data_IF_431546025225
#
_entry.id   IF_431546025225
#
_cell.length_a   1.000
_cell.length_b   1.000
_cell.length_c   1.000
_cell.angle_alpha   90.00
_cell.angle_beta   90.00
_cell.angle_gamma   90.00
#
_symmetry.space_group_name_H-M   'P 1'
#
loop_
_entity.id
_entity.type
_entity.pdbx_description
1 polymer ?
#
# COMPACT_ATOMS: atom_id res chain seq x y z
N UNK A 1 -24.91 14.67 -6.89
CA UNK A 1 -24.37 13.67 -7.06
C UNK A 1 -23.68 13.07 -5.43
N UNK A 2 -24.40 12.52 -4.73
CA UNK A 2 -23.75 11.97 -3.33
C UNK A 2 -22.47 11.50 -3.68
N UNK A 3 -20.92 11.19 -3.70
CA UNK A 3 -20.09 10.38 -3.51
C UNK A 3 -20.65 9.36 -2.88
N UNK A 4 -20.75 8.31 -3.73
CA UNK A 4 -20.98 6.88 -3.16
C UNK A 4 -19.73 6.56 -2.46
N UNK A 5 -20.10 6.95 -0.88
CA UNK A 5 -19.42 6.14 0.24
C UNK A 5 -18.94 5.04 -0.02
N UNK A 6 -17.84 5.14 -0.65
CA UNK A 6 -16.29 4.11 -0.69
C UNK A 6 -16.38 2.79 0.59
N UNK A 7 -17.38 1.64 0.00
CA UNK A 7 -17.74 0.90 1.52
C UNK A 7 -16.03 0.43 1.69
N UNK A 8 -16.12 0.32 3.26
CA UNK A 8 -14.68 -0.31 3.85
C UNK A 8 -14.30 -1.42 2.85
N UNK A 9 -15.03 -2.24 2.70
CA UNK A 9 -14.92 -3.57 1.66
C UNK A 9 -14.41 -3.61 0.58
N UNK A 10 -14.36 -2.16 0.44
CA UNK A 10 -13.46 -1.86 -1.65
C UNK A 10 -12.19 -2.04 -1.58
N UNK A 11 -12.49 -0.80 -0.19
CA UNK A 11 -10.72 -0.94 -0.49
C UNK A 11 -9.80 -2.04 0.27
N UNK A 12 -10.35 -2.97 0.84
CA UNK A 12 -10.06 -4.14 1.47
C UNK A 12 -9.76 -4.86 -0.08
N UNK A 13 -10.80 -5.16 -0.70
CA UNK A 13 -10.76 -5.87 -2.15
C UNK A 13 -9.52 -5.55 -2.60
N UNK A 14 -9.44 -3.71 -3.22
CA UNK A 14 -8.64 -3.32 -4.04
C UNK A 14 -6.77 -3.37 -2.98
N UNK A 15 -6.77 -3.65 -2.10
CA UNK A 15 -5.46 -3.72 -1.46
C UNK A 15 -5.22 -5.47 -1.08
N UNK A 16 -6.03 -6.21 -1.08
CA UNK A 16 -5.48 -7.59 -1.60
C UNK A 16 -5.27 -7.48 -3.04
N UNK A 17 -6.26 -7.15 -4.09
CA UNK A 17 -5.67 -6.97 -5.39
C UNK A 17 -4.18 -6.87 -5.69
N UNK A 18 -4.56 -5.40 -5.40
CA UNK A 18 -2.97 -5.08 -5.24
C UNK A 18 -1.53 -5.83 -5.37
N UNK A 19 -1.55 -6.58 -3.78
CA UNK A 19 -0.82 -7.36 -3.22
C UNK A 19 -0.57 -8.79 -3.79
N UNK A 20 -1.74 -9.22 -4.59
CA UNK A 20 -1.49 -10.48 -5.28
C UNK A 20 -1.18 -9.86 -6.82
N UNK A 21 -1.21 -9.04 -7.63
CA UNK A 21 -0.63 -8.86 -8.57
C UNK A 21 0.98 -8.80 -8.45
N UNK A 22 1.30 -7.52 -7.46
CA UNK A 22 2.73 -7.39 -7.29
C UNK A 22 3.59 -8.56 -6.99
N UNK A 23 3.05 -9.82 -6.46
CA UNK A 23 3.51 -11.18 -6.24
C UNK A 23 3.59 -12.11 -7.38
N UNK A 24 2.42 -11.60 -8.04
CA UNK A 24 2.29 -12.43 -9.50
C UNK A 24 3.98 -12.18 -10.01
N UNK A 25 3.60 -10.28 -10.05
CA UNK A 25 4.42 -9.93 -11.41
C UNK A 25 6.42 -10.29 -11.08
N UNK A 26 5.79 -10.31 -9.74
CA UNK A 26 7.66 -10.60 -9.27
C UNK A 26 8.01 -12.18 -9.39
N UNK A 27 7.06 -12.77 -9.52
CA UNK A 27 7.16 -14.17 -9.93
C UNK A 27 7.15 -14.66 -11.06
N UNK A 28 6.11 -13.77 -12.46
CA UNK A 28 6.73 -13.87 -13.78
C UNK A 28 7.85 -13.33 -13.54
N UNK A 29 8.58 -11.92 -13.51
CA UNK A 29 9.57 -11.79 -14.12
C UNK A 29 10.86 -12.79 -13.26
N UNK A 30 10.92 -13.36 -12.54
CA UNK A 30 11.84 -14.09 -11.64
C UNK A 30 11.74 -15.08 -12.41
N UNK A 31 10.45 -15.94 -13.13
CA UNK A 31 10.70 -17.08 -14.10
C UNK A 31 11.41 -17.11 -15.58
N UNK A 32 10.99 -15.74 -16.32
CA UNK A 32 11.25 -15.49 -17.35
C UNK A 32 12.77 -15.40 -17.42
N UNK A 33 13.65 -14.78 -16.02
CA UNK A 33 14.87 -14.63 -16.26
C UNK A 33 15.19 -15.55 -16.07
N UNK A 34 14.80 -16.79 -14.51
CA UNK A 34 15.81 -17.82 -14.83
C UNK A 34 15.47 -18.93 -15.02
N UNK A 35 13.84 -19.46 -15.97
CA UNK A 35 13.15 -20.44 -16.25
C UNK A 35 13.06 -21.23 -15.28
N UNK A 36 13.10 -21.23 -13.58
CA UNK A 36 13.26 -22.52 -12.93
C UNK A 36 11.97 -21.94 -12.12
N UNK A 37 10.82 -22.53 -12.15
CA UNK A 37 10.02 -22.31 -11.68
C UNK A 37 10.07 -22.34 -9.81
N UNK A 38 10.79 -23.48 -9.64
CA UNK A 38 11.47 -22.95 -7.69
C UNK A 38 11.68 -22.09 -7.38
N UNK A 39 12.86 -21.31 -8.34
CA UNK A 39 13.37 -19.73 -7.86
C UNK A 39 12.44 -18.87 -8.25
N UNK A 40 11.76 -18.90 -8.66
CA UNK A 40 10.22 -17.86 -8.77
C UNK A 40 9.37 -17.89 -7.45
N UNK A 41 9.12 -19.16 -7.59
CA UNK A 41 8.27 -19.09 -5.97
C UNK A 41 9.54 -19.19 -5.03
N UNK A 42 10.34 -19.67 -4.40
CA UNK A 42 11.39 -19.58 -3.83
C UNK A 42 11.26 -17.56 -3.26
N UNK A 43 11.47 -16.75 -4.31
CA UNK A 43 11.24 -15.54 -4.40
C UNK A 43 9.80 -15.02 -4.18
N UNK A 44 8.62 -15.42 -4.55
CA UNK A 44 7.81 -14.89 -4.32
C UNK A 44 7.55 -14.94 -2.54
N UNK A 45 8.01 -16.33 -2.48
CA UNK A 45 8.14 -16.33 -0.72
C UNK A 45 8.49 -15.77 0.06
N UNK A 46 9.68 -15.17 -0.56
CA UNK A 46 10.67 -14.45 0.47
C UNK A 46 10.04 -13.14 0.64
N UNK A 47 9.45 -12.73 -0.54
CA UNK A 47 8.95 -11.55 -1.21
C UNK A 47 7.44 -10.95 0.02
N UNK A 48 6.81 -12.10 0.15
CA UNK A 48 5.59 -11.90 1.05
C UNK A 48 5.81 -11.59 2.62
N UNK A 49 6.92 -12.94 2.86
CA UNK A 49 7.57 -13.16 4.41
C UNK A 49 8.06 -11.80 4.79
N UNK A 50 8.95 -11.24 3.91
CA UNK A 50 9.53 -9.56 3.95
C UNK A 50 8.67 -8.85 4.42
N UNK A 51 7.76 -8.73 3.32
CA UNK A 51 6.36 -7.35 3.20
C UNK A 51 6.11 -7.59 5.04
N UNK A 52 5.61 -8.93 5.69
CA UNK A 52 5.14 -9.36 6.31
C UNK A 52 5.97 -8.38 7.58
N UNK A 53 7.16 -9.04 8.14
CA UNK A 53 7.87 -8.58 8.99
C UNK A 53 8.21 -6.90 8.89
N UNK A 54 8.40 -6.49 7.99
CA UNK A 54 8.47 -4.57 7.43
C UNK A 54 7.16 -4.42 7.88
N UNK A 55 6.15 -4.45 7.35
CA UNK A 55 4.96 -4.07 8.25
C UNK A 55 4.53 -4.01 9.65
N UNK A 56 5.32 -5.20 9.91
CA UNK A 56 5.27 -5.07 11.58
C UNK A 56 6.12 -4.30 12.11
N UNK A 57 7.61 -4.20 11.65
CA UNK A 57 8.67 -3.20 12.18
C UNK A 57 8.00 -1.63 12.00
N UNK A 58 7.55 -1.30 10.50
CA UNK A 58 7.16 -0.19 10.20
C UNK A 58 5.82 0.39 11.50
N UNK A 59 4.56 -0.92 11.41
CA UNK A 59 3.53 -0.40 12.81
C UNK A 59 4.41 0.08 14.04
N UNK A 60 5.23 -0.84 14.43
CA UNK A 60 5.98 -0.52 15.63
C UNK A 60 7.08 0.44 15.76
N UNK A 61 7.45 1.32 14.65
CA UNK A 61 8.27 2.76 14.69
C UNK A 61 7.27 3.77 14.52
N UNK A 62 6.02 3.50 13.74
CA UNK A 62 4.82 4.98 14.18
C UNK A 62 4.35 4.69 15.54
N UNK A 63 3.89 3.35 16.40
CA UNK A 63 3.54 3.92 17.57
C UNK A 63 4.97 4.66 18.65
N UNK A 64 6.57 4.23 18.12
CA UNK A 64 7.37 4.80 19.12
C UNK A 64 7.40 6.27 18.55
N UNK A 65 7.04 6.36 16.97
CA UNK A 65 7.01 8.44 16.67
C UNK A 65 5.66 9.00 17.44
N UNK A 66 5.88 9.72 18.38
CA UNK A 66 4.78 10.37 19.56
C UNK A 66 4.16 11.47 17.61
N UNK A 67 3.30 11.22 17.11
CA UNK A 67 2.50 12.23 16.20
C UNK A 67 2.21 13.45 17.36
N UNK A 68 3.57 13.99 17.50
CA UNK A 68 3.36 15.74 17.79
C UNK A 68 1.99 16.52 16.92
N UNK A 69 0.43 16.24 17.35
CA UNK A 69 -0.69 16.45 17.07
C UNK A 69 -0.46 18.27 16.90
N UNK A 70 0.73 18.34 15.53
CA UNK A 70 0.75 19.97 15.01
C UNK A 70 -1.09 20.65 14.99
N UNK A 71 -1.80 20.89 15.78
CA UNK A 71 -2.94 21.71 15.31
C UNK A 71 -2.80 22.86 14.77
N UNK A 72 -2.85 22.22 13.32
CA UNK A 72 -2.65 23.96 12.63
C UNK A 72 -3.52 24.52 12.23
N UNK A 73 -3.74 26.04 12.37
CA UNK A 73 -4.79 27.16 12.49
C UNK A 73 -5.57 26.72 11.23
N UNK A 74 -6.19 27.52 11.08
CA UNK A 74 -7.58 27.79 9.70
C UNK A 74 -6.84 28.23 8.71
N UNK A 75 -5.57 28.59 8.58
CA UNK A 75 -4.96 29.12 7.35
C UNK A 75 -4.89 28.15 6.19
N UNK A 76 -4.86 26.92 6.18
CA UNK A 76 -4.80 26.07 4.73
C UNK A 76 -5.54 25.35 4.20
N UNK A 77 -6.53 25.79 3.80
CA UNK A 77 -8.00 25.41 3.85
C UNK A 77 -8.13 26.14 1.96
N UNK A 78 -7.99 27.13 1.67
CA UNK A 78 -7.69 27.72 0.32
C UNK A 78 -7.07 26.58 -0.34
N UNK A 79 -5.50 26.08 -0.56
CA UNK A 79 -4.45 25.64 -1.54
C UNK A 79 -5.50 24.23 -1.35
N UNK A 80 -5.84 23.35 -0.21
CA UNK A 80 -6.30 21.97 0.01
C UNK A 80 -7.37 21.86 -0.88
N UNK A 81 -8.29 22.97 -0.58
CA UNK A 81 -9.68 22.29 -1.67
C UNK A 81 -9.63 22.43 -3.29
N UNK A 82 -8.17 22.84 -3.59
CA UNK A 82 -8.03 23.21 -5.32
C UNK A 82 -6.97 22.03 -5.83
N UNK A 83 -6.37 21.36 -4.90
CA UNK A 83 -6.10 20.06 -5.16
C UNK A 83 -6.85 18.48 -5.27
N UNK A 84 -7.68 18.56 -4.30
CA UNK A 84 -8.83 17.85 -4.31
C UNK A 84 -9.82 17.85 -5.32
N UNK A 85 -9.70 18.83 -5.95
CA UNK A 85 -10.94 19.26 -7.32
C UNK A 85 -10.11 18.32 -8.79
N UNK A 86 -8.75 18.47 -8.59
CA UNK A 86 -7.70 17.72 -10.08
C UNK A 86 -7.88 16.17 -9.72
N UNK A 87 -8.53 15.52 -8.58
CA UNK A 87 -8.51 14.09 -8.63
C UNK A 87 -10.02 13.66 -8.74
N UNK A 88 -11.13 14.11 -8.98
CA UNK A 88 -12.29 14.07 -9.35
C UNK A 88 -12.38 13.19 -10.52
#
# INVERSE_FOLDING_TARGET
>A
MTPLRDHPAKSILKAISWRIIGTIDTMVISYLLTGRLVIALSIGSIEVFTKMILYYFHERAWEYFPQQKLRFPFLFSGFFRFIQRAKS
#
